data_IF_822309356250
#
_entry.id   IF_822309356250
#
_cell.length_a   1.000
_cell.length_b   1.000
_cell.length_c   1.000
_cell.angle_alpha   90.00
_cell.angle_beta   90.00
_cell.angle_gamma   90.00
#
_symmetry.space_group_name_H-M   'P 1'
#
loop_
_entity.id
_entity.type
_entity.pdbx_description
1 polymer ?
#
# COMPACT_ATOMS: atom_id res chain seq x y z
N UNK A 1 -10.92 42.50 15.61
CA UNK A 1 -10.40 40.99 15.96
C UNK A 1 -10.86 39.70 15.13
N UNK A 2 -10.15 39.18 14.14
CA UNK A 2 -10.46 37.83 13.37
C UNK A 2 -10.35 37.32 14.46
N UNK A 3 -11.12 35.90 14.72
CA UNK A 3 -11.32 35.15 15.42
C UNK A 3 -10.08 34.17 14.76
N UNK A 4 -8.87 33.56 15.45
CA UNK A 4 -7.82 32.98 14.94
C UNK A 4 -8.13 31.25 14.97
N UNK A 5 -8.80 30.85 13.63
CA UNK A 5 -8.80 29.41 13.71
C UNK A 5 -7.93 28.79 13.82
N UNK A 6 -7.81 28.26 14.90
CA UNK A 6 -6.72 26.93 15.20
C UNK A 6 -6.40 26.26 14.10
N UNK A 7 -5.34 25.39 14.19
CA UNK A 7 -5.21 24.71 13.42
C UNK A 7 -5.99 23.34 13.13
N UNK A 8 -6.69 23.39 12.03
CA UNK A 8 -8.12 22.71 12.11
C UNK A 8 -7.39 20.75 11.95
N UNK A 9 -7.56 20.11 12.88
CA UNK A 9 -7.22 18.50 12.64
C UNK A 9 -7.77 17.88 11.37
N UNK A 10 -6.43 17.28 10.56
CA UNK A 10 -6.47 16.61 9.33
C UNK A 10 -7.35 15.32 9.86
N UNK A 11 -8.45 14.96 8.50
CA UNK A 11 -9.26 13.20 8.96
C UNK A 11 -8.09 12.33 9.57
N UNK A 12 -6.64 12.51 8.61
CA UNK A 12 -5.59 11.73 9.55
C UNK A 12 -5.08 11.88 10.98
N UNK A 13 -5.19 13.30 10.93
CA UNK A 13 -5.07 13.15 12.37
C UNK A 13 -5.85 12.46 13.25
N UNK A 14 -6.76 12.94 12.69
CA UNK A 14 -7.79 11.84 13.60
C UNK A 14 -8.14 10.34 13.94
N UNK A 15 -7.77 10.16 12.89
CA UNK A 15 -7.56 8.59 12.54
C UNK A 15 -6.50 8.21 13.21
N UNK A 16 -5.12 9.10 13.26
CA UNK A 16 -3.77 8.31 13.73
C UNK A 16 -4.34 8.50 15.35
N UNK A 17 -4.63 9.70 16.12
CA UNK A 17 -5.40 9.61 17.28
C UNK A 17 -6.21 8.72 17.72
N UNK A 18 -6.66 8.14 16.88
CA UNK A 18 -7.92 7.01 17.24
C UNK A 18 -7.36 5.38 17.49
N UNK A 19 -6.21 5.26 16.17
CA UNK A 19 -5.49 4.16 16.60
C UNK A 19 -4.68 4.02 17.81
N UNK A 20 -4.00 5.27 18.07
CA UNK A 20 -2.92 5.09 18.93
C UNK A 20 -4.12 4.93 20.27
N UNK A 21 -5.17 5.49 20.45
CA UNK A 21 -6.25 4.91 21.47
C UNK A 21 -6.47 3.60 21.55
N UNK A 22 -6.57 3.03 20.20
CA UNK A 22 -6.90 1.58 20.27
C UNK A 22 -5.56 0.64 20.36
N UNK A 23 -4.77 1.29 20.15
CA UNK A 23 -3.34 0.79 20.40
C UNK A 23 -3.10 0.41 21.86
N UNK A 24 -3.57 1.54 22.73
CA UNK A 24 -3.22 1.65 24.32
C UNK A 24 -4.56 0.59 24.97
N UNK A 25 -5.87 0.58 24.28
CA UNK A 25 -6.73 -0.29 25.25
C UNK A 25 -6.00 -1.65 24.43
N UNK A 26 -5.45 -2.43 23.98
CA UNK A 26 -5.12 -3.13 23.28
C UNK A 26 -3.89 -4.10 24.17
N UNK A 27 -2.71 -3.19 24.75
CA UNK A 27 -1.78 -3.25 25.41
C UNK A 27 -2.37 -3.14 26.70
N UNK A 28 -3.48 -2.70 27.30
CA UNK A 28 -4.02 -2.90 28.77
C UNK A 28 -4.46 -4.32 28.53
N UNK A 29 -5.57 -4.70 27.55
CA UNK A 29 -5.54 -6.04 27.45
C UNK A 29 -4.91 -7.14 27.57
N UNK A 30 -3.38 -7.26 26.76
CA UNK A 30 -2.80 -7.54 26.84
C UNK A 30 -2.06 -7.96 28.38
N UNK A 31 -1.72 -7.14 29.03
CA UNK A 31 -1.06 -7.01 30.76
C UNK A 31 -1.92 -7.24 31.54
N UNK A 32 -3.43 -7.15 31.30
CA UNK A 32 -4.36 -7.98 32.21
C UNK A 32 -4.21 -9.42 31.72
N UNK A 33 -4.29 -9.95 30.58
CA UNK A 33 -4.38 -10.78 30.21
C UNK A 33 -3.10 -11.38 30.89
N UNK A 34 -1.92 -11.28 30.74
CA UNK A 34 -0.40 -11.35 31.61
C UNK A 34 -0.70 -11.69 33.35
N UNK A 35 -1.26 -10.67 33.42
CA UNK A 35 -1.49 -10.68 35.28
C UNK A 35 -2.84 -12.17 35.69
N UNK A 36 -3.59 -11.74 34.46
CA UNK A 36 -4.36 -13.30 35.07
C UNK A 36 -3.97 -14.55 34.85
N UNK A 37 -2.71 -14.90 33.65
CA UNK A 37 -1.96 -16.08 33.66
C UNK A 37 -1.01 -16.11 35.12
N UNK A 38 -0.30 -14.51 35.50
CA UNK A 38 0.65 -14.96 36.07
C UNK A 38 -0.45 -15.41 37.75
N UNK A 39 -1.25 -14.96 37.46
CA UNK A 39 -2.29 -15.35 39.37
C UNK A 39 -2.89 -16.67 39.26
N UNK A 40 -3.23 -17.18 38.17
CA UNK A 40 -3.45 -18.51 37.95
C UNK A 40 -2.79 -19.48 38.04
N UNK A 41 -1.84 -19.39 37.51
CA UNK A 41 -0.38 -20.06 37.32
C UNK A 41 0.36 -20.43 38.58
N UNK A 42 0.07 -19.64 39.74
CA UNK A 42 0.61 -19.41 41.15
C UNK A 42 -1.13 -19.98 42.12
N UNK A 43 -1.73 -20.91 41.60
CA UNK A 43 -3.03 -21.39 42.23
C UNK A 43 -3.06 -22.63 42.39
N UNK A 44 -4.09 -23.31 42.75
CA UNK A 44 -4.12 -24.77 42.93
C UNK A 44 -4.82 -25.19 41.75
N UNK A 45 -4.28 -26.51 41.29
CA UNK A 45 -3.70 -26.51 39.97
C UNK A 45 -5.31 -27.52 39.15
N UNK A 46 -6.17 -27.71 39.77
CA UNK A 46 -7.35 -28.14 39.21
C UNK A 46 -8.69 -27.19 38.35
N UNK A 47 -8.90 -26.26 39.22
CA UNK A 47 -10.08 -25.17 38.75
C UNK A 47 -10.19 -24.47 37.65
N UNK A 48 -8.12 -23.72 37.33
CA UNK A 48 -8.42 -22.59 36.57
C UNK A 48 -7.65 -23.00 34.78
N UNK A 49 -8.02 -24.31 35.04
CA UNK A 49 -7.60 -24.95 33.25
C UNK A 49 -8.41 -24.28 32.44
N UNK A 50 -9.59 -23.79 32.45
CA UNK A 50 -10.21 -23.19 31.53
C UNK A 50 -9.98 -21.74 31.38
N UNK A 51 -10.29 -20.72 32.87
CA UNK A 51 -9.64 -19.46 32.56
C UNK A 51 -8.18 -19.50 31.68
N UNK A 52 -7.21 -20.04 32.45
CA UNK A 52 -5.91 -19.93 32.20
C UNK A 52 -5.75 -20.14 30.35
N UNK A 53 -6.50 -21.21 29.26
CA UNK A 53 -6.18 -21.25 28.32
C UNK A 53 -7.34 -20.08 27.78
N UNK A 54 -8.24 -19.31 28.53
CA UNK A 54 -8.77 -17.99 27.89
C UNK A 54 -7.66 -17.24 27.92
N UNK A 55 -7.39 -16.61 29.24
CA UNK A 55 -6.37 -16.27 29.21
C UNK A 55 -5.22 -16.17 28.35
N UNK A 56 -4.71 -16.92 28.04
CA UNK A 56 -3.80 -17.62 26.83
C UNK A 56 -4.37 -17.15 25.59
N UNK A 57 -5.62 -17.35 25.50
CA UNK A 57 -6.00 -17.12 23.59
C UNK A 57 -6.33 -15.18 23.99
N UNK A 58 -6.51 -14.80 25.01
CA UNK A 58 -6.43 -13.21 24.99
C UNK A 58 -5.27 -12.90 24.71
N UNK A 59 -4.10 -13.28 25.28
CA UNK A 59 -3.20 -12.38 25.27
C UNK A 59 -2.74 -13.33 23.54
N UNK A 60 -2.54 -14.07 22.71
CA UNK A 60 -2.30 -13.86 21.72
C UNK A 60 -2.87 -13.42 20.72
N UNK A 61 -4.58 -13.05 21.01
CA UNK A 61 -4.74 -12.26 20.19
C UNK A 61 -5.26 -10.71 20.37
N UNK A 62 -4.78 -10.11 21.69
CA UNK A 62 -4.35 -9.13 21.68
C UNK A 62 -2.83 -8.60 20.95
N UNK A 63 -1.74 -9.86 21.19
CA UNK A 63 -0.53 -9.43 20.89
C UNK A 63 -0.64 -9.18 19.22
N UNK A 64 -1.71 -9.79 18.41
CA UNK A 64 -1.52 -10.37 16.81
C UNK A 64 -2.43 -8.54 16.82
N UNK A 65 -3.21 -8.34 17.61
CA UNK A 65 -3.79 -6.91 16.93
C UNK A 65 -2.93 -5.85 17.18
N UNK A 66 -1.97 -5.67 18.84
CA UNK A 66 -0.90 -4.21 18.74
C UNK A 66 -0.15 -4.74 17.66
N UNK A 67 -0.01 -5.93 17.19
CA UNK A 67 1.10 -5.57 15.66
C UNK A 67 0.80 -4.63 14.52
N UNK A 68 -0.88 -5.31 14.45
CA UNK A 68 -1.70 -4.89 13.26
C UNK A 68 -2.00 -3.22 13.49
N UNK A 69 -2.08 -2.89 14.76
CA UNK A 69 -2.58 -1.52 14.58
C UNK A 69 -1.08 -1.10 14.66
N UNK A 70 0.00 -1.15 15.18
CA UNK A 70 0.85 -0.46 15.05
C UNK A 70 1.32 -0.41 13.60
N UNK A 71 1.32 -1.53 12.67
CA UNK A 71 1.65 -1.53 11.17
C UNK A 71 0.71 -0.30 10.68
N UNK A 72 -0.59 -0.62 10.73
CA UNK A 72 -1.86 0.32 10.68
C UNK A 72 -1.02 2.14 10.55
N UNK A 73 -0.62 2.32 12.26
CA UNK A 73 0.20 4.00 12.60
C UNK A 73 0.65 3.47 11.93
N UNK A 74 2.04 3.13 11.54
CA UNK A 74 2.87 3.19 10.75
C UNK A 74 2.74 3.97 9.51
N UNK A 75 1.93 3.05 8.59
CA UNK A 75 1.35 3.44 7.53
C UNK A 75 0.30 4.68 7.03
N UNK A 76 -0.35 5.04 8.32
CA UNK A 76 -0.84 6.47 8.26
C UNK A 76 0.11 7.70 8.12
N UNK A 77 1.04 7.03 9.21
CA UNK A 77 2.34 8.74 9.39
C UNK A 77 2.91 8.19 7.79
N UNK A 78 3.61 7.00 7.37
CA UNK A 78 3.99 7.12 6.05
C UNK A 78 3.35 7.79 4.76
N UNK A 79 1.83 7.72 5.39
CA UNK A 79 0.94 8.15 3.72
C UNK A 79 1.01 9.84 4.36
N UNK A 80 1.27 10.10 5.76
CA UNK A 80 1.36 12.18 5.88
C UNK A 80 2.44 12.44 5.30
N UNK A 81 3.45 11.51 5.29
CA UNK A 81 4.95 12.20 4.74
C UNK A 81 5.04 11.87 2.95
N UNK A 82 4.38 10.87 2.79
CA UNK A 82 3.92 11.04 0.87
C UNK A 82 3.23 12.10 0.66
N UNK A 83 1.85 12.60 1.30
CA UNK A 83 1.22 13.89 0.92
C UNK A 83 1.96 14.92 1.06
N UNK A 84 3.40 14.98 1.60
CA UNK A 84 3.97 16.19 2.24
C UNK A 84 5.18 16.45 0.96
N UNK A 85 6.14 14.93 1.02
CA UNK A 85 7.02 14.91 0.14
C UNK A 85 6.38 14.72 -1.22
N UNK A 86 5.36 15.17 -1.78
CA UNK A 86 5.06 14.97 -3.22
C UNK A 86 5.08 16.56 -3.95
N UNK A 87 6.13 17.52 -3.06
CA UNK A 87 6.01 18.31 -3.54
C UNK A 87 8.38 18.52 -3.59
N UNK A 88 8.68 17.61 -2.81
CA UNK A 88 10.25 17.39 -2.79
C UNK A 88 10.55 15.72 -2.92
N UNK A 89 11.42 15.09 -3.75
CA UNK A 89 11.49 14.40 -3.73
C UNK A 89 11.54 12.59 -3.46
N UNK A 90 10.99 12.05 -4.55
CA UNK A 90 9.88 10.74 -3.71
C UNK A 90 11.75 9.74 -3.93
N UNK A 91 11.90 8.91 -2.83
CA UNK A 91 12.76 7.51 -3.12
C UNK A 91 11.88 6.52 -2.14
N UNK A 92 11.42 5.28 -2.39
CA UNK A 92 10.62 4.54 -1.60
C UNK A 92 10.91 3.73 -1.53
N UNK A 93 11.79 3.36 -0.35
CA UNK A 93 12.16 1.60 0.57
C UNK A 93 11.28 1.35 1.14
N UNK A 94 9.83 1.59 1.91
CA UNK A 94 9.02 0.58 0.68
C UNK A 94 9.24 0.34 -0.30
N UNK A 95 10.20 -1.44 0.10
CA UNK A 95 10.90 -2.08 -1.30
C UNK A 95 10.07 -2.79 -2.02
N UNK A 96 8.98 -3.41 -1.54
CA UNK A 96 7.64 -3.98 -2.16
C UNK A 96 6.99 -3.62 -2.57
N UNK A 97 6.60 -2.24 -1.92
CA UNK A 97 5.50 -1.73 -2.93
C UNK A 97 6.38 -0.85 -3.90
N UNK A 98 7.64 -0.52 -4.11
CA UNK A 98 8.32 0.35 -5.20
C UNK A 98 8.87 -1.20 -5.93
N UNK A 99 9.21 -2.09 -5.90
CA UNK A 99 9.16 -3.65 -6.70
C UNK A 99 8.05 -3.30 -7.47
N UNK A 100 6.79 -3.89 -6.81
CA UNK A 100 5.82 -3.86 -7.27
C UNK A 100 4.70 -3.02 -8.73
N UNK A 101 5.60 -1.42 -7.86
CA UNK A 101 5.43 -0.30 -8.91
C UNK A 101 6.24 -0.44 -10.23
N UNK A 102 7.55 -0.43 -9.78
CA UNK A 102 8.50 -0.70 -10.92
C UNK A 102 8.27 -1.79 -11.94
N UNK A 103 7.54 -2.94 -11.36
CA UNK A 103 7.19 -3.82 -12.35
C UNK A 103 6.16 -3.30 -12.91
N UNK A 104 4.87 -2.72 -12.12
CA UNK A 104 3.99 -2.68 -13.36
C UNK A 104 3.98 -1.40 -14.19
N UNK A 105 5.25 -0.67 -13.65
CA UNK A 105 5.71 0.64 -15.27
C UNK A 105 6.87 0.29 -16.13
N UNK A 106 7.27 -0.95 -15.59
CA UNK A 106 7.94 -1.46 -17.00
C UNK A 106 6.82 -2.56 -18.05
N UNK A 107 5.92 -2.98 -17.37
CA UNK A 107 5.01 -3.59 -18.07
C UNK A 107 4.29 -3.27 -18.86
N UNK A 108 3.78 -1.79 -18.18
CA UNK A 108 2.94 -0.85 -19.33
C UNK A 108 4.13 -0.07 -20.42
N UNK A 109 5.46 0.38 -20.17
CA UNK A 109 6.34 0.41 -20.98
C UNK A 109 6.54 -0.47 -22.41
N UNK A 110 6.67 -1.62 -21.40
CA UNK A 110 6.73 -2.80 -22.48
C UNK A 110 5.76 -2.78 -23.62
N UNK A 111 4.21 -2.89 -22.88
CA UNK A 111 3.04 -2.76 -23.89
C UNK A 111 3.40 -1.36 -24.98
N UNK A 112 3.50 -0.38 -24.46
CA UNK A 112 3.15 0.88 -24.90
C UNK A 112 4.16 0.66 -26.50
N UNK A 113 5.22 0.18 -25.92
CA UNK A 113 6.56 -0.35 -27.01
C UNK A 113 6.10 -0.86 -28.10
N UNK A 114 5.33 -2.08 -27.93
CA UNK A 114 4.67 -3.23 -28.72
C UNK A 114 3.67 -2.06 -29.73
N UNK A 115 3.00 -1.43 -28.42
CA UNK A 115 1.83 -0.71 -29.49
C UNK A 115 2.26 0.32 -30.04
N UNK A 116 3.41 1.01 -30.09
CA UNK A 116 3.95 1.89 -31.10
C UNK A 116 4.17 1.43 -32.37
N UNK A 117 5.47 0.53 -31.74
CA UNK A 117 5.78 -0.38 -33.48
C UNK A 117 4.40 -1.14 -34.10
N UNK A 118 3.51 -1.28 -33.56
CA UNK A 118 2.37 -1.71 -34.61
C UNK A 118 1.65 -0.49 -34.94
N UNK A 119 1.25 0.33 -34.38
CA UNK A 119 1.01 1.59 -34.87
C UNK A 119 1.47 1.95 -36.09
N UNK A 120 3.26 1.97 -36.12
CA UNK A 120 4.14 2.73 -37.17
C UNK A 120 3.94 1.76 -38.09
N UNK A 121 4.27 0.69 -37.92
CA UNK A 121 3.80 -0.22 -38.84
C UNK A 121 2.46 -0.16 -39.76
N UNK A 122 1.50 -0.04 -39.01
CA UNK A 122 0.08 0.49 -39.88
C UNK A 122 0.18 1.24 -40.40
N UNK A 123 0.78 2.50 -40.18
CA UNK A 123 0.98 3.64 -40.98
C UNK A 123 1.83 3.63 -41.92
N UNK A 124 3.04 3.10 -41.94
CA UNK A 124 3.87 2.56 -43.10
C UNK A 124 3.38 1.90 -43.85
N UNK A 125 2.67 0.75 -43.72
CA UNK A 125 1.96 0.09 -44.50
C UNK A 125 0.90 0.91 -45.59
N UNK A 126 -0.19 1.87 -44.77
CA UNK A 126 -0.73 2.39 -44.96
C UNK A 126 -0.26 3.40 -46.09
N UNK A 127 0.90 4.30 -45.74
CA UNK A 127 1.51 4.83 -46.34
C UNK A 127 2.17 4.52 -47.95
N UNK A 128 2.91 3.48 -47.81
CA UNK A 128 3.21 2.32 -48.81
C UNK A 128 2.16 2.15 -49.79
N UNK A 129 1.09 1.90 -49.79
CA UNK A 129 -0.34 1.29 -50.20
C UNK A 129 -0.88 2.86 -50.92
N UNK A 130 -0.72 3.99 -50.27
CA UNK A 130 -1.05 5.60 -50.74
C UNK A 130 -0.08 5.92 -51.70
N UNK A 131 0.76 5.48 -51.64
CA UNK A 131 2.14 5.53 -52.56
C UNK A 131 2.19 4.95 -53.60
N UNK A 132 1.33 3.37 -53.72
CA UNK A 132 1.23 2.84 -55.10
C UNK A 132 0.18 2.79 -55.72
N UNK A 133 -0.78 3.80 -55.23
CA UNK A 133 -1.75 4.22 -55.99
C UNK A 133 -1.23 5.00 -57.28
N UNK A 134 -0.39 6.06 -57.00
CA UNK A 134 0.45 6.61 -58.41
C UNK A 134 1.04 5.24 -59.31
N UNK A 135 0.13 5.11 -60.35
CA UNK A 135 0.70 4.26 -61.45
C UNK A 135 2.32 4.62 -61.42
N UNK A 136 3.43 3.96 -61.32
CA UNK A 136 4.73 3.21 -61.66
C UNK A 136 4.86 2.90 -62.77
N UNK A 137 4.77 4.85 -63.99
CA UNK A 137 4.90 4.87 -65.30
C UNK A 137 6.24 4.51 -65.77
N UNK A 138 7.32 3.77 -65.20
CA UNK A 138 8.41 3.69 -65.70
C UNK A 138 8.84 2.73 -65.03
N UNK A 139 7.82 1.14 -65.43
CA UNK A 139 8.20 -0.09 -65.51
C UNK A 139 7.71 -0.39 -66.75
N UNK A 140 7.60 0.34 -67.89
CA UNK A 140 7.49 -0.51 -69.18
C UNK A 140 8.19 0.15 -70.48
N UNK A 141 9.31 -0.27 -70.05
CA UNK A 141 10.38 0.15 -71.28
C UNK A 141 11.22 -0.98 -71.34
N UNK A 142 11.39 -1.62 -71.47
CA UNK A 142 12.06 -2.76 -72.11
C UNK A 142 11.29 -3.74 -72.77
N UNK A 143 10.80 -3.44 -74.07
CA UNK A 143 10.55 -4.69 -75.08
C UNK A 143 10.71 -3.78 -76.47
#
# INVERSE_FOLDING_TARGET
MAPSSGPEMTPNDKLLMSLEKQLNIEMKVKNGAENMIQSISGGHHGRDKKLLAEAQQMLADSKAKIEFLKLRILKVRQNRHVSQVSEENGDVRPRDLETSLEERIEELRHRLRIEAAVVDGAKNVIRTLQNSKVPDKKALQET
#
